data_IF_294600136272
#
_entry.id   IF_294600136272
#
_cell.length_a   1.000
_cell.length_b   1.000
_cell.length_c   1.000
_cell.angle_alpha   90.00
_cell.angle_beta   90.00
_cell.angle_gamma   90.00
#
_symmetry.space_group_name_H-M   'P 1'
#
loop_
_entity.id
_entity.type
_entity.pdbx_description
1 polymer ?
#
# COMPACT_ATOMS: atom_id res chain seq x y z
N UNK A 1 -17.15 43.48 -5.66
CA UNK A 1 -15.75 43.70 -6.11
C UNK A 1 -15.61 42.79 -4.16
N UNK A 2 -14.95 41.84 -4.22
CA UNK A 2 -15.08 41.13 -3.03
C UNK A 2 -13.74 41.63 -2.38
N UNK A 3 -14.21 41.43 -1.02
CA UNK A 3 -12.95 41.72 0.00
C UNK A 3 -12.10 41.31 -0.04
N UNK A 4 -10.69 41.46 -0.05
CA UNK A 4 -9.26 40.55 0.50
C UNK A 4 -9.49 39.30 1.73
N UNK A 5 -10.05 40.11 2.54
CA UNK A 5 -11.09 38.73 3.87
C UNK A 5 -11.30 37.84 3.34
N UNK A 6 -12.38 38.22 2.37
CA UNK A 6 -13.22 36.87 1.73
C UNK A 6 -12.18 35.95 0.72
N UNK A 7 -11.71 36.44 -0.33
CA UNK A 7 -10.44 35.80 -1.19
C UNK A 7 -9.84 35.12 0.15
N UNK A 8 -9.43 35.89 0.89
CA UNK A 8 -8.03 34.87 1.84
C UNK A 8 -9.50 33.95 2.52
N UNK A 9 -10.65 33.85 3.04
CA UNK A 9 -11.57 32.37 3.86
C UNK A 9 -11.74 31.38 2.73
N UNK A 10 -11.74 31.99 1.53
CA UNK A 10 -12.22 30.97 0.23
C UNK A 10 -10.71 30.18 -0.08
N UNK A 11 -9.73 30.79 -0.04
CA UNK A 11 -8.86 30.39 -0.13
C UNK A 11 -8.17 28.90 1.10
N UNK A 12 -8.55 29.33 2.43
CA UNK A 12 -8.19 28.75 3.24
C UNK A 12 -9.07 27.47 3.29
N UNK A 13 -10.80 27.81 2.69
CA UNK A 13 -11.82 26.73 2.63
C UNK A 13 -11.25 25.96 1.42
N UNK A 14 -10.66 26.05 0.47
CA UNK A 14 -10.46 25.44 -0.94
C UNK A 14 -9.48 24.63 0.24
N UNK A 15 -7.97 25.17 0.30
CA UNK A 15 -7.21 24.39 1.13
C UNK A 15 -7.81 23.05 1.73
N UNK A 16 -8.49 23.58 2.96
CA UNK A 16 -8.82 22.43 3.71
C UNK A 16 -9.95 21.36 2.99
N UNK A 17 -10.34 21.80 2.10
CA UNK A 17 -11.35 20.97 1.44
C UNK A 17 -10.45 19.92 0.82
N UNK A 18 -9.09 20.33 0.15
CA UNK A 18 -8.09 19.62 -0.57
C UNK A 18 -7.91 18.69 0.57
N UNK A 19 -7.01 18.97 1.59
CA UNK A 19 -6.67 18.14 2.63
C UNK A 19 -7.44 17.68 3.07
N UNK A 20 -8.97 18.09 3.18
CA UNK A 20 -9.77 16.76 3.67
C UNK A 20 -10.33 15.65 2.56
N UNK A 21 -9.77 16.03 1.48
CA UNK A 21 -10.11 14.87 0.42
C UNK A 21 -8.58 14.11 0.49
N UNK A 22 -7.44 14.70 0.72
CA UNK A 22 -6.41 13.87 0.50
C UNK A 22 -6.11 12.78 2.22
N UNK A 23 -6.84 13.23 3.11
CA UNK A 23 -6.92 12.34 4.03
C UNK A 23 -8.19 11.65 4.05
N UNK A 24 -9.23 11.86 2.82
CA UNK A 24 -10.45 10.92 2.98
C UNK A 24 -9.80 9.91 1.70
N UNK A 25 -9.09 10.27 1.24
CA UNK A 25 -8.02 9.36 0.48
C UNK A 25 -7.00 8.15 0.89
N UNK A 26 -6.17 8.59 1.99
CA UNK A 26 -5.68 8.31 2.71
C UNK A 26 -6.39 6.65 3.13
N UNK A 27 -6.26 5.66 2.42
CA UNK A 27 -6.49 4.65 3.05
C UNK A 27 -7.48 3.88 4.00
N UNK A 28 -8.41 3.49 3.26
CA UNK A 28 -9.39 2.51 3.48
C UNK A 28 -8.84 0.97 3.44
N UNK A 29 -7.93 0.57 3.93
CA UNK A 29 -7.67 -0.66 3.52
C UNK A 29 -8.99 -1.81 3.64
N UNK A 30 -9.22 -2.37 2.85
CA UNK A 30 -10.20 -3.27 2.45
C UNK A 30 -10.11 -4.39 4.10
N UNK A 31 -11.60 -5.06 4.12
CA UNK A 31 -11.38 -5.80 4.94
C UNK A 31 -10.59 -7.30 4.09
N UNK A 32 -10.62 -7.48 2.90
CA UNK A 32 -10.26 -8.06 2.15
C UNK A 32 -8.59 -8.42 2.14
N UNK A 33 -7.71 -7.26 2.12
CA UNK A 33 -6.33 -7.48 2.27
C UNK A 33 -6.39 -7.30 3.58
N UNK A 34 -7.01 -7.24 4.88
CA UNK A 34 -6.23 -7.76 5.72
C UNK A 34 -6.87 -9.38 5.84
N UNK A 35 -8.05 -9.95 5.16
CA UNK A 35 -8.41 -11.38 5.41
C UNK A 35 -6.87 -12.29 4.79
N UNK A 36 -6.43 -11.33 3.88
CA UNK A 36 -5.42 -12.31 3.18
C UNK A 36 -4.26 -11.97 3.88
N UNK A 37 -3.91 -10.64 4.72
CA UNK A 37 -3.05 -10.92 5.89
C UNK A 37 -2.92 -11.82 6.95
N UNK A 38 -4.09 -12.09 7.26
CA UNK A 38 -4.22 -13.35 8.36
C UNK A 38 -4.61 -14.27 7.59
N UNK A 39 -4.98 -14.67 6.76
CA UNK A 39 -4.83 -16.35 5.68
C UNK A 39 -3.33 -16.38 6.12
N UNK A 40 -2.01 -15.67 5.11
CA UNK A 40 -0.92 -15.50 5.18
C UNK A 40 0.04 -15.89 7.09
N UNK A 41 -0.62 -15.52 7.53
CA UNK A 41 -0.37 -15.84 9.11
C UNK A 41 -0.58 -16.92 9.73
N UNK A 42 -1.95 -17.25 9.34
CA UNK A 42 -2.30 -18.81 9.57
C UNK A 42 -1.22 -19.80 9.15
N UNK A 43 -0.71 -19.37 7.79
CA UNK A 43 0.32 -20.66 7.09
C UNK A 43 1.51 -20.09 7.90
N UNK A 44 1.42 -19.48 8.69
CA UNK A 44 2.84 -19.01 9.07
C UNK A 44 4.48 -18.61 8.19
N UNK A 45 3.65 -17.86 7.09
CA UNK A 45 4.18 -17.23 5.85
C UNK A 45 4.68 -15.82 6.72
N UNK A 46 3.51 -15.39 7.35
CA UNK A 46 4.07 -13.80 7.55
C UNK A 46 4.24 -14.61 9.34
N UNK A 47 4.87 -14.30 9.98
CA UNK A 47 5.60 -14.43 11.49
C UNK A 47 5.93 -13.29 12.31
N UNK A 48 6.21 -12.56 11.87
CA UNK A 48 6.54 -11.27 12.29
C UNK A 48 5.34 -10.07 12.54
N UNK A 49 4.98 -9.30 13.87
CA UNK A 49 3.58 -8.49 14.03
C UNK A 49 4.00 -7.46 12.54
N UNK A 50 5.55 -6.62 12.95
CA UNK A 50 5.70 -5.62 12.09
C UNK A 50 5.52 -6.01 10.45
N UNK A 51 6.13 -7.03 9.97
CA UNK A 51 5.52 -7.46 8.66
C UNK A 51 4.30 -7.75 8.65
N UNK A 52 3.15 -8.19 9.56
CA UNK A 52 1.78 -8.58 9.30
C UNK A 52 1.34 -6.52 9.36
N UNK A 53 1.88 -6.07 9.96
CA UNK A 53 1.37 -4.60 10.25
C UNK A 53 1.45 -3.47 9.01
N UNK A 54 2.75 -3.74 8.37
CA UNK A 54 3.12 -3.19 6.72
C UNK A 54 2.38 -3.62 6.20
N UNK A 55 2.25 -4.80 5.77
CA UNK A 55 1.41 -5.29 5.14
C UNK A 55 0.24 -4.79 4.53
N UNK A 56 -0.60 -5.04 6.27
CA UNK A 56 -1.84 -4.69 6.42
C UNK A 56 -2.07 -2.97 6.32
N UNK A 57 -1.33 -2.12 6.01
CA UNK A 57 -1.48 -0.51 5.80
C UNK A 57 -0.96 -0.27 4.22
N UNK A 58 -0.78 -1.21 4.02
CA UNK A 58 -0.57 -0.91 2.10
C UNK A 58 -1.58 -1.83 1.28
N UNK A 59 -2.91 -1.41 0.44
CA UNK A 59 -3.96 -2.42 0.19
C UNK A 59 -3.02 -2.67 -1.17
N UNK A 60 -3.04 -4.22 -1.58
CA UNK A 60 -2.56 -4.88 -2.61
C UNK A 60 -3.52 -4.52 -4.55
N UNK A 61 -4.93 -3.94 -3.90
CA UNK A 61 -5.77 -3.44 -5.09
C UNK A 61 -4.96 -2.55 -5.61
N UNK A 62 -4.20 -1.55 -5.16
CA UNK A 62 -3.69 0.00 -5.45
C UNK A 62 -2.67 -0.51 -6.51
N UNK A 63 -2.49 -1.96 -6.68
CA UNK A 63 -1.33 -2.87 -7.63
C UNK A 63 -1.32 -3.79 -8.96
N UNK A 64 -2.88 -3.65 -8.80
CA UNK A 64 -3.40 -4.49 -9.98
C UNK A 64 -4.06 -3.98 -11.09
N UNK A 65 -4.45 -4.35 -12.53
CA UNK A 65 -5.21 -4.04 -13.00
C UNK A 65 -7.24 -4.10 -12.29
N UNK A 66 -8.28 -3.21 -12.52
CA UNK A 66 -9.35 -3.21 -13.22
C UNK A 66 -9.82 -4.64 -13.25
N UNK A 67 -10.81 -5.58 -12.41
CA UNK A 67 -11.92 -6.81 -12.72
C UNK A 67 -10.46 -7.72 -12.27
N UNK A 68 -9.39 -7.55 -11.74
CA UNK A 68 -8.46 -8.59 -11.39
C UNK A 68 -8.97 -9.11 -9.90
N UNK A 69 -8.16 -10.58 -9.55
CA UNK A 69 -8.68 -10.52 -8.12
C UNK A 69 -7.41 -10.62 -6.98
N UNK A 70 -7.11 -9.13 -6.65
CA UNK A 70 -6.12 -8.91 -6.39
C UNK A 70 -5.32 -9.57 -4.55
N UNK A 71 -6.20 -10.39 -3.99
CA UNK A 71 -6.08 -10.83 -2.78
C UNK A 71 -6.09 -12.75 -3.08
N UNK A 72 -5.99 -12.96 -4.09
CA UNK A 72 -5.43 -14.35 -4.70
C UNK A 72 -4.13 -14.80 -4.70
N UNK A 73 -3.71 -15.37 -3.85
CA UNK A 73 -2.65 -15.82 -3.47
C UNK A 73 -1.54 -16.43 -5.03
N UNK A 74 -1.38 -15.91 -5.92
CA UNK A 74 -1.38 -16.11 -7.14
C UNK A 74 -0.11 -14.57 -7.83
N UNK A 75 0.36 -14.85 -8.61
CA UNK A 75 1.00 -14.18 -9.45
C UNK A 75 0.24 -13.23 -10.57
N UNK A 76 0.13 -12.15 -10.70
CA UNK A 76 -1.12 -11.30 -11.40
C UNK A 76 -0.23 -10.59 -12.50
N UNK A 77 -1.22 -10.10 -13.91
CA UNK A 77 -0.35 -9.43 -15.11
C UNK A 77 -0.22 -8.26 -14.49
N UNK A 78 -0.02 -7.11 -14.70
CA UNK A 78 0.38 -6.22 -14.73
C UNK A 78 0.36 -4.35 -16.03
N UNK A 79 0.38 -5.79 -16.84
CA UNK A 79 0.74 -5.29 -18.29
C UNK A 79 2.24 -4.95 -18.74
N UNK A 80 2.40 -4.65 -19.49
CA UNK A 80 4.20 -4.43 -20.22
C UNK A 80 4.70 -5.82 -19.87
N UNK A 81 4.53 -7.14 -19.81
CA UNK A 81 4.53 -8.42 -20.10
C UNK A 81 5.32 -8.46 -19.01
N UNK A 82 4.92 -7.89 -17.10
CA UNK A 82 5.13 -8.02 -16.30
C UNK A 82 4.26 -8.38 -15.05
N UNK A 83 4.27 -8.96 -13.96
CA UNK A 83 3.70 -9.13 -13.35
C UNK A 83 3.69 -9.02 -11.63
N UNK A 84 3.03 -8.58 -11.07
CA UNK A 84 2.95 -8.60 -9.55
C UNK A 84 2.98 -9.75 -8.90
N UNK A 85 4.18 -10.03 -8.12
CA UNK A 85 4.50 -11.13 -7.39
C UNK A 85 2.78 -11.88 -6.45
N UNK A 86 2.97 -13.25 -6.07
CA UNK A 86 2.18 -13.39 -5.44
C UNK A 86 1.94 -12.90 -4.47
N UNK A 87 0.72 -12.74 -3.29
CA UNK A 87 0.89 -12.01 -1.95
C UNK A 87 2.21 -13.14 -1.13
N UNK A 88 2.05 -14.43 -0.80
CA UNK A 88 2.81 -15.00 0.09
C UNK A 88 4.76 -14.17 -0.26
N UNK A 89 4.90 -13.73 -1.41
CA UNK A 89 6.16 -13.72 -1.39
C UNK A 89 7.12 -12.48 -1.04
N UNK A 90 5.74 -11.52 -0.90
CA UNK A 90 6.38 -9.92 -0.92
C UNK A 90 6.56 -10.36 1.17
N UNK A 91 5.73 -10.61 1.76
CA UNK A 91 5.96 -10.69 3.80
C UNK A 91 7.68 -11.81 3.31
N UNK A 92 7.15 -12.98 2.39
CA UNK A 92 8.74 -13.74 2.69
C UNK A 92 10.30 -13.13 2.76
N UNK A 93 10.21 -12.06 1.50
CA UNK A 93 11.33 -11.12 1.52
C UNK A 93 11.43 -10.33 2.65
N UNK A 94 10.16 -9.52 3.03
CA UNK A 94 10.17 -8.56 4.41
C UNK A 94 10.73 -9.22 5.79
N UNK A 95 10.57 -10.49 5.63
CA UNK A 95 10.62 -11.25 6.81
C UNK A 95 12.18 -11.40 7.14
N UNK A 96 12.92 -11.48 6.06
CA UNK A 96 14.21 -12.02 5.72
C UNK A 96 15.35 -10.72 5.66
N UNK A 97 14.29 -9.56 5.25
CA UNK A 97 15.38 -8.09 5.33
C UNK A 97 14.23 -7.47 6.56
N UNK A 98 13.67 -8.08 7.33
CA UNK A 98 13.88 -6.73 8.25
C UNK A 98 14.44 -6.36 9.28
N UNK A 99 15.37 -6.85 9.46
CA UNK A 99 16.74 -6.52 10.67
C UNK A 99 17.31 -5.62 9.71
N UNK A 100 17.40 -5.31 8.69
CA UNK A 100 18.42 -5.08 7.38
C UNK A 100 17.12 -3.32 6.75
N UNK A 101 15.75 -3.42 7.37
CA UNK A 101 15.26 -2.31 7.22
C UNK A 101 14.57 -1.84 8.25
N UNK A 102 15.61 -0.51 8.76
CA UNK A 102 15.74 -0.24 9.67
C UNK A 102 15.62 1.37 9.67
N UNK A 103 15.17 2.59 10.59
CA UNK A 103 14.64 3.50 9.97
C UNK A 103 16.21 4.55 9.92
N UNK A 104 16.53 5.07 8.84
CA UNK A 104 17.63 5.72 8.72
C UNK A 104 18.47 4.59 7.21
N UNK A 105 18.02 3.67 7.42
CA UNK A 105 18.74 2.67 6.30
C UNK A 105 18.52 3.24 5.05
N UNK A 106 19.25 2.61 3.92
CA UNK A 106 18.84 2.78 2.53
C UNK A 106 18.41 1.10 1.65
N UNK A 107 17.24 0.98 1.24
CA UNK A 107 17.07 0.04 0.39
C UNK A 107 17.13 0.03 -1.26
N UNK A 108 17.82 -0.67 -2.22
CA UNK A 108 17.37 -0.67 -3.63
C UNK A 108 16.24 -1.99 -3.81
N UNK A 109 15.61 -1.25 -4.43
CA UNK A 109 14.61 -2.50 -5.24
C UNK A 109 15.06 -2.64 -6.40
N UNK A 110 15.63 -4.26 -7.17
CA UNK A 110 16.86 -3.81 -8.28
C UNK A 110 15.65 -3.71 -9.13
N UNK A 111 14.26 -4.47 -9.05
CA UNK A 111 13.22 -4.37 -9.84
C UNK A 111 11.92 -4.08 -9.53
N UNK A 112 11.87 -2.52 -10.06
CA UNK A 112 10.75 -1.97 -10.53
C UNK A 112 9.49 -2.62 -11.04
N UNK A 113 9.48 -3.95 -11.59
CA UNK A 113 8.92 -4.81 -12.58
C UNK A 113 8.21 -5.45 -11.54
N UNK A 114 8.74 -5.89 -10.17
CA UNK A 114 8.23 -6.94 -9.35
C UNK A 114 8.10 -5.79 -7.81
N UNK A 115 6.78 -5.14 -7.93
CA UNK A 115 6.80 -4.20 -6.18
C UNK A 115 6.52 -5.05 -5.45
N UNK A 116 7.54 -4.84 -4.69
CA UNK A 116 7.68 -5.11 -3.18
C UNK A 116 7.46 -3.40 -2.84
N UNK A 117 6.10 -3.92 -1.85
CA UNK A 117 5.96 -3.14 -1.01
C UNK A 117 6.39 -3.45 0.14
#
# INVERSE_FOLDING_TARGET
>A
MTTPHEEQNRFMLLLVLILLQHLLWSSRVSDENKAMVEQLQKYAIIKSSKVAEVMETIDRVLFVPPGASPYYDSPMPIGYNATISAPHMHPSCLELLQKHLQPGMRALDGNIKWIVI
#
